data_IF_812443113303
#
_entry.id   IF_812443113303
#
_cell.length_a   1.000
_cell.length_b   1.000
_cell.length_c   1.000
_cell.angle_alpha   90.00
_cell.angle_beta   90.00
_cell.angle_gamma   90.00
#
_symmetry.space_group_name_H-M   'P 1'
#
loop_
_entity.id
_entity.type
_entity.pdbx_description
1 polymer ?
#
# COMPACT_ATOMS: atom_id res chain seq x y z
N UNK A 1 -3.93 -1.04 -8.39
CA UNK A 1 -3.91 -0.33 -7.30
C UNK A 1 -3.29 -1.64 -5.62
N UNK A 2 -3.43 -2.38 -6.49
CA UNK A 2 -2.65 -3.43 -4.84
C UNK A 2 -1.08 -2.40 -4.92
N UNK A 3 -0.30 -2.29 -5.74
CA UNK A 3 1.18 -1.40 -5.42
C UNK A 3 1.08 -0.83 -5.32
N UNK A 4 0.03 0.23 -4.80
CA UNK A 4 -0.19 1.08 -3.92
C UNK A 4 -0.79 0.77 -2.27
N UNK A 5 -1.36 -0.12 -2.45
CA UNK A 5 -1.62 -0.07 -1.02
C UNK A 5 -0.73 -1.41 -0.11
N UNK A 6 0.02 -2.04 -1.41
CA UNK A 6 1.48 -2.27 -0.32
C UNK A 6 2.51 -1.35 -0.20
N UNK A 7 2.06 -0.24 -1.11
CA UNK A 7 3.50 0.97 -0.52
C UNK A 7 3.18 1.91 0.84
N UNK A 8 1.34 1.96 0.74
CA UNK A 8 0.83 2.53 1.94
C UNK A 8 1.02 1.32 3.12
N UNK A 9 1.19 -0.07 2.89
CA UNK A 9 1.33 -0.54 4.13
C UNK A 9 3.04 -0.46 4.53
N UNK A 10 3.51 -0.50 3.56
CA UNK A 10 5.16 -0.16 4.19
C UNK A 10 5.40 1.37 4.24
N UNK A 11 4.80 2.03 4.01
CA UNK A 11 5.21 3.41 4.64
C UNK A 11 4.57 3.92 5.66
N UNK A 12 3.51 2.52 6.37
CA UNK A 12 3.00 2.64 7.63
C UNK A 12 4.38 2.10 8.79
N UNK A 13 4.97 1.27 7.93
CA UNK A 13 5.94 0.81 9.33
C UNK A 13 7.15 1.46 8.99
N UNK A 14 7.18 1.64 8.09
CA UNK A 14 8.79 2.21 7.97
C UNK A 14 8.61 3.90 8.29
N UNK A 15 7.71 4.76 8.49
CA UNK A 15 7.74 5.68 8.74
C UNK A 15 8.50 6.34 10.41
N UNK A 16 8.42 5.16 10.94
CA UNK A 16 8.91 6.01 12.37
C UNK A 16 10.61 5.44 12.87
N UNK A 17 10.75 4.06 11.89
CA UNK A 17 12.42 3.14 12.18
C UNK A 17 12.92 3.19 10.47
N UNK A 18 13.16 3.71 9.60
CA UNK A 18 13.12 3.53 8.48
C UNK A 18 14.39 2.25 8.43
N UNK A 19 15.56 2.43 9.49
CA UNK A 19 16.60 1.00 9.69
C UNK A 19 15.84 -0.26 9.71
N UNK A 20 14.65 -0.42 10.06
CA UNK A 20 14.06 -1.69 10.91
C UNK A 20 13.15 -1.71 9.93
N UNK A 21 12.95 -1.67 8.93
CA UNK A 21 11.71 -1.69 8.47
C UNK A 21 11.54 -3.17 7.57
N UNK A 22 12.82 -4.17 7.59
CA UNK A 22 12.38 -5.62 7.29
C UNK A 22 11.84 -6.29 8.34
N UNK A 23 12.14 -6.13 9.27
CA UNK A 23 11.43 -6.73 10.70
C UNK A 23 9.70 -6.48 10.50
N UNK A 24 9.33 -5.70 10.14
CA UNK A 24 8.08 -5.39 9.67
C UNK A 24 7.36 -6.42 8.24
N UNK A 25 8.18 -6.46 7.37
CA UNK A 25 7.79 -6.81 6.57
C UNK A 25 6.77 -8.41 6.53
N UNK A 26 7.15 -9.29 6.83
CA UNK A 26 6.14 -10.33 7.97
C UNK A 26 4.88 -9.93 8.14
N UNK A 27 4.76 -8.93 8.86
CA UNK A 27 3.67 -7.97 9.45
C UNK A 27 2.82 -7.03 8.15
N UNK A 28 3.48 -6.84 7.01
CA UNK A 28 2.93 -6.26 5.77
C UNK A 28 2.28 -7.17 4.84
N UNK A 29 3.20 -8.08 4.90
CA UNK A 29 2.72 -9.46 3.94
C UNK A 29 1.29 -10.40 4.98
N UNK A 30 1.40 -10.57 6.17
CA UNK A 30 0.24 -11.42 6.77
C UNK A 30 -1.14 -9.87 6.51
N UNK A 31 -0.89 -8.49 6.97
CA UNK A 31 -1.99 -7.88 7.01
C UNK A 31 -2.72 -7.66 5.52
N UNK A 32 -1.81 -7.96 4.90
CA UNK A 32 -2.39 -7.37 3.00
C UNK A 32 -3.02 -9.10 2.68
N UNK A 33 -2.25 -10.17 3.04
CA UNK A 33 -2.86 -11.47 2.78
C UNK A 33 -4.48 -11.68 4.09
N UNK A 34 -4.85 -11.43 5.04
CA UNK A 34 -5.64 -11.10 5.89
C UNK A 34 -6.75 -10.35 5.50
N UNK A 35 -6.22 -9.48 4.82
CA UNK A 35 -7.74 -8.21 4.58
C UNK A 35 -8.42 -8.59 3.24
N UNK A 36 -9.89 -8.47 3.55
CA UNK A 36 -10.71 -8.40 2.21
C UNK A 36 -10.07 -7.25 1.12
N UNK A 37 -10.21 -8.29 0.13
CA UNK A 37 -9.96 -7.59 -1.19
C UNK A 37 -10.90 -7.06 -2.17
N UNK A 38 -11.34 -5.84 -2.36
CA UNK A 38 -12.44 -5.39 -3.04
C UNK A 38 -12.93 -6.09 -4.15
N UNK A 39 -11.56 -6.41 -5.02
CA UNK A 39 -12.03 -6.26 -6.22
C UNK A 39 -12.28 -7.95 -6.72
N UNK A 40 -11.78 -9.36 -5.36
CA UNK A 40 -12.03 -10.49 -5.12
C UNK A 40 -12.86 -10.72 -4.35
N UNK A 41 -14.06 -10.04 -3.64
CA UNK A 41 -15.07 -10.06 -2.28
C UNK A 41 -13.92 -11.04 -1.42
N UNK A 42 -12.60 -11.83 -1.43
CA UNK A 42 -12.72 -12.14 -0.32
C UNK A 42 -10.71 -12.10 -0.03
N UNK A 43 -9.77 -12.63 0.50
CA UNK A 43 -8.92 -11.89 0.94
C UNK A 43 -7.84 -12.95 0.05
N UNK A 44 -6.62 -12.06 -0.44
CA UNK A 44 -5.82 -12.51 -1.15
C UNK A 44 -5.41 -14.18 -0.34
N UNK A 45 -5.43 -14.45 0.93
CA UNK A 45 -4.94 -15.68 1.18
C UNK A 45 -6.01 -16.93 1.29
N UNK A 46 -7.47 -16.69 1.17
CA UNK A 46 -8.63 -16.83 0.86
C UNK A 46 -8.45 -17.64 -0.62
N UNK A 47 -7.80 -16.57 -1.49
CA UNK A 47 -8.15 -16.85 -2.83
C UNK A 47 -6.99 -17.97 -3.38
N UNK A 48 -5.88 -18.05 -2.85
CA UNK A 48 -4.85 -18.94 -2.64
C UNK A 48 -4.92 -20.28 -2.32
N UNK A 49 -5.46 -20.25 -1.09
CA UNK A 49 -5.35 -21.58 -0.31
C UNK A 49 -6.80 -22.37 -0.08
N UNK A 50 -7.86 -21.40 -0.78
CA UNK A 50 -8.91 -21.86 -0.40
C UNK A 50 -10.09 -21.47 0.95
N UNK A 51 -8.85 -21.25 2.07
CA UNK A 51 -9.55 -21.73 3.14
C UNK A 51 -9.59 -20.09 4.06
N UNK A 52 -10.17 -19.71 4.96
CA UNK A 52 -9.73 -18.64 5.65
C UNK A 52 -8.72 -18.46 6.27
N UNK A 53 -8.25 -17.41 6.67
CA UNK A 53 -6.69 -16.87 6.80
C UNK A 53 -7.00 -17.06 8.64
N UNK A 54 -5.71 -17.61 8.98
CA UNK A 54 -5.58 -17.84 10.48
C UNK A 54 -5.67 -16.79 11.13
N UNK A 55 -6.83 -16.96 12.68
CA UNK A 55 -7.07 -15.61 13.49
C UNK A 55 -5.33 -15.43 14.33
N UNK A 56 -5.30 -13.92 14.00
CA UNK A 56 -4.28 -14.23 15.76
C UNK A 56 -5.01 -13.63 16.40
N UNK A 57 -4.73 -14.60 18.00
CA UNK A 57 -5.61 -13.89 18.85
C UNK A 57 -4.36 -12.98 19.50
N UNK A 58 -5.10 -11.48 20.26
CA UNK A 58 -4.62 -10.75 21.14
C UNK A 58 -3.68 -11.40 22.27
N UNK A 59 -2.79 -11.04 22.39
CA UNK A 59 -2.13 -11.52 23.93
C UNK A 59 -2.66 -11.16 25.00
N UNK A 60 -2.85 -11.97 26.38
CA UNK A 60 -3.28 -11.42 27.18
C UNK A 60 -2.42 -12.36 28.33
N UNK A 61 -1.70 -10.89 28.84
CA UNK A 61 -0.71 -10.87 29.95
C UNK A 61 -1.12 -11.64 30.92
N UNK A 62 0.35 -13.11 31.33
CA UNK A 62 0.17 -13.94 32.13
C UNK A 62 -0.31 -15.10 31.86
N UNK A 63 -0.02 -15.39 30.04
CA UNK A 63 -0.22 -16.96 29.52
C UNK A 63 0.99 -17.69 29.23
N UNK A 64 1.74 -17.09 28.73
CA UNK A 64 3.08 -17.47 28.56
C UNK A 64 4.47 -17.29 30.02
N UNK A 65 4.60 -18.58 30.16
CA UNK A 65 5.78 -18.97 31.60
C UNK A 65 7.40 -18.34 31.41
N UNK A 66 7.17 -17.50 29.67
CA UNK A 66 8.38 -16.74 29.32
C UNK A 66 8.86 -15.38 29.29
N UNK A 67 9.34 -15.08 29.90
CA UNK A 67 9.47 -13.59 30.14
C UNK A 67 9.55 -12.83 28.72
N UNK A 68 10.45 -13.65 28.13
CA UNK A 68 10.84 -12.94 26.46
C UNK A 68 10.04 -13.21 25.93
N UNK A 69 9.11 -14.14 25.92
CA UNK A 69 7.97 -14.09 24.82
C UNK A 69 6.46 -13.79 25.14
N UNK A 70 6.35 -13.40 26.63
CA UNK A 70 5.67 -11.94 27.04
C UNK A 70 5.93 -10.76 26.41
N UNK A 71 7.64 -10.19 26.63
CA UNK A 71 7.61 -9.08 25.67
C UNK A 71 7.43 -9.10 24.66
N UNK A 72 7.97 -9.87 23.49
CA UNK A 72 7.84 -10.19 21.95
C UNK A 72 6.41 -10.19 21.76
N UNK A 73 5.31 -10.70 22.50
CA UNK A 73 3.72 -10.74 22.38
C UNK A 73 3.40 -9.32 22.50
N UNK A 74 4.16 -8.28 23.74
CA UNK A 74 3.36 -7.26 24.43
C UNK A 74 4.15 -5.96 22.91
N UNK A 75 5.23 -6.16 22.47
CA UNK A 75 5.96 -5.31 21.54
C UNK A 75 5.02 -5.88 20.00
N UNK A 76 4.84 -6.95 19.66
CA UNK A 76 3.92 -7.35 18.41
C UNK A 76 2.61 -6.34 18.53
N UNK A 77 1.94 -6.20 19.76
CA UNK A 77 0.59 -5.66 19.61
C UNK A 77 0.67 -4.47 19.73
N UNK A 78 1.93 -3.81 20.54
CA UNK A 78 1.71 -2.53 20.34
C UNK A 78 1.90 -1.72 18.71
N UNK A 79 2.89 -2.87 18.02
CA UNK A 79 3.09 -2.28 16.39
C UNK A 79 1.76 -2.60 15.67
N UNK A 80 1.16 -3.70 16.07
CA UNK A 80 -0.12 -3.90 15.69
C UNK A 80 -1.28 -2.96 15.80
N UNK A 81 -1.23 -1.91 16.42
CA UNK A 81 -1.87 -1.14 16.76
C UNK A 81 -1.68 0.68 16.41
N UNK A 82 -0.43 0.81 16.28
CA UNK A 82 0.37 1.82 15.38
C UNK A 82 -0.19 1.80 13.98
N UNK A 83 0.23 0.46 13.12
CA UNK A 83 -0.18 -0.14 12.20
C UNK A 83 -1.44 0.49 11.53
N UNK A 84 -2.18 0.44 12.13
CA UNK A 84 -4.04 0.24 11.98
C UNK A 84 -3.90 1.66 12.03
N UNK A 85 -3.68 2.44 13.27
CA UNK A 85 -3.82 4.19 12.94
C UNK A 85 -2.95 4.72 11.93
N UNK A 86 -2.05 4.45 11.40
CA UNK A 86 -1.66 5.01 10.04
C UNK A 86 -2.23 4.44 9.35
N UNK A 87 -2.60 3.46 8.97
CA UNK A 87 -3.71 2.94 7.93
C UNK A 87 -4.78 3.73 7.84
N UNK A 88 -5.48 4.01 8.92
CA UNK A 88 -6.44 4.58 8.87
C UNK A 88 -6.33 5.97 8.43
N UNK A 89 -5.43 6.76 8.90
CA UNK A 89 -4.53 7.92 8.35
C UNK A 89 -5.06 7.91 6.91
N UNK A 90 -4.49 7.46 6.62
CA UNK A 90 -3.89 6.66 5.19
C UNK A 90 -4.79 6.57 4.41
N UNK A 91 -6.01 5.86 5.25
CA UNK A 91 -7.50 5.84 4.23
C UNK A 91 -7.54 7.03 3.62
N UNK A 92 -8.19 7.89 5.15
CA UNK A 92 -8.73 9.19 5.41
C UNK A 92 -8.04 10.19 4.27
N UNK A 93 -6.85 10.51 4.37
CA UNK A 93 -5.72 11.08 3.17
C UNK A 93 -6.17 11.18 1.84
N UNK A 94 -6.41 9.90 1.73
CA UNK A 94 -6.66 9.24 0.27
C UNK A 94 -8.25 9.52 -0.15
N UNK A 95 -9.14 8.92 0.63
CA UNK A 95 -10.33 9.60 0.39
C UNK A 95 -10.32 10.75 0.16
N UNK A 96 -9.53 12.12 1.22
CA UNK A 96 -9.84 13.35 1.15
C UNK A 96 -9.16 14.05 -0.10
N UNK A 97 -8.05 13.42 -0.84
CA UNK A 97 -7.35 13.82 -1.78
C UNK A 97 -8.15 13.17 -3.12
N UNK A 98 -8.01 12.28 -3.73
CA UNK A 98 -8.19 11.63 -4.59
C UNK A 98 -9.93 11.34 -5.08
N UNK A 99 -11.04 11.05 -4.30
CA UNK A 99 -12.62 10.84 -4.83
C UNK A 99 -13.20 12.02 -5.60
N UNK A 100 -12.74 13.39 -5.82
CA UNK A 100 -13.33 14.27 -6.13
C UNK A 100 -12.58 15.36 -6.52
N UNK A 101 -11.10 15.23 -6.65
CA UNK A 101 -10.87 16.95 -7.00
C UNK A 101 -10.25 16.56 -8.89
N UNK A 102 -10.92 17.21 -9.66
CA UNK A 102 -10.34 17.67 -10.63
C UNK A 102 -10.08 16.44 -12.01
N UNK A 103 -11.36 15.50 -11.73
CA UNK A 103 -11.23 14.91 -13.12
C UNK A 103 -12.44 15.46 -13.87
N UNK A 104 -12.14 16.25 -14.79
CA UNK A 104 -12.69 16.37 -15.79
C UNK A 104 -12.70 15.38 -17.52
N UNK A 105 -13.53 14.72 -17.18
CA UNK A 105 -13.42 13.45 -18.62
C UNK A 105 -13.58 14.45 -19.74
N UNK A 106 -12.74 14.67 -20.62
CA UNK A 106 -12.91 15.59 -21.54
C UNK A 106 -12.67 14.50 -22.92
N UNK A 107 -13.80 15.02 -23.93
CA UNK A 107 -14.15 14.21 -24.92
C UNK A 107 -13.15 14.96 -25.74
N UNK A 108 -12.09 13.86 -26.85
CA UNK A 108 -11.25 14.80 -27.55
C UNK A 108 -12.42 13.94 -29.14
N UNK A 109 -12.53 14.90 -30.12
CA UNK A 109 -13.29 14.67 -31.40
C UNK A 109 -11.79 14.27 -32.06
N UNK A 110 -12.30 13.93 -33.52
CA UNK A 110 -11.57 13.41 -34.71
C UNK A 110 -10.61 14.47 -35.24
N UNK A 111 -9.53 15.22 -34.97
CA UNK A 111 -9.05 16.50 -35.92
C UNK A 111 -8.73 17.18 -34.28
N UNK A 112 -8.61 16.98 -33.53
CA UNK A 112 -8.20 17.81 -32.13
C UNK A 112 -6.64 17.75 -31.90
N UNK A 113 -6.18 18.65 -31.50
CA UNK A 113 -4.66 18.67 -31.22
C UNK A 113 -4.32 17.87 -29.99
N UNK A 114 -3.56 17.03 -29.18
CA UNK A 114 -3.66 16.60 -28.30
C UNK A 114 -2.01 16.74 -27.69
N UNK A 115 -1.75 16.88 -26.71
CA UNK A 115 0.20 17.00 -25.92
C UNK A 115 -0.15 15.10 -25.13
N UNK A 116 0.78 14.49 -25.90
CA UNK A 116 1.21 13.36 -25.52
C UNK A 116 2.11 13.60 -24.27
N UNK A 117 1.91 12.63 -23.51
CA UNK A 117 2.97 12.91 -21.97
C UNK A 117 3.83 12.14 -22.67
N UNK A 118 5.30 12.58 -22.87
CA UNK A 118 6.65 12.20 -22.83
C UNK A 118 6.84 11.29 -21.43
N UNK A 119 6.72 9.45 -21.83
CA UNK A 119 7.34 8.97 -20.79
C UNK A 119 8.67 8.88 -20.96
N UNK A 120 10.16 9.23 -19.84
CA UNK A 120 11.12 9.35 -19.76
C UNK A 120 12.04 7.65 -20.49
N UNK A 121 11.67 6.92 -21.37
CA UNK A 121 12.23 5.93 -21.48
C UNK A 121 13.05 6.09 -23.12
N UNK A 122 13.81 7.09 -23.45
CA UNK A 122 14.77 6.87 -24.73
C UNK A 122 13.95 6.63 -26.25
N UNK A 123 12.53 7.79 -26.14
CA UNK A 123 12.06 8.41 -26.97
C UNK A 123 12.85 9.74 -28.10
N UNK A 124 13.59 9.01 -29.11
CA UNK A 124 13.90 10.15 -29.88
C UNK A 124 13.09 11.26 -30.15
N UNK A 125 12.67 12.48 -30.04
CA UNK A 125 11.41 13.13 -30.85
C UNK A 125 10.54 12.87 -32.06
N UNK A 126 9.66 12.70 -31.60
CA UNK A 126 8.75 12.60 -32.75
C UNK A 126 8.68 13.35 -33.97
N UNK A 127 8.96 14.76 -33.40
CA UNK A 127 9.17 15.94 -34.60
C UNK A 127 10.49 16.45 -34.97
N UNK A 128 10.44 15.55 -36.78
CA UNK A 128 11.69 16.07 -37.60
C UNK A 128 12.29 17.49 -37.50
N UNK A 129 12.85 18.55 -36.30
CA UNK A 129 12.72 19.99 -36.20
C UNK A 129 14.41 19.79 -36.28
N UNK A 130 14.96 20.61 -37.12
CA UNK A 130 16.46 20.78 -37.55
C UNK A 130 17.14 21.33 -36.22
N UNK A 131 16.44 21.92 -35.03
CA UNK A 131 17.37 22.37 -34.40
C UNK A 131 16.63 22.43 -32.66
N UNK A 132 17.50 20.68 -31.98
CA UNK A 132 17.17 20.60 -31.06
C UNK A 132 18.22 20.74 -30.13
N UNK A 133 18.87 21.51 -30.11
CA UNK A 133 19.72 21.96 -29.00
C UNK A 133 20.47 23.59 -29.00
N UNK A 134 19.34 24.26 -28.90
CA UNK A 134 20.11 25.85 -28.09
C UNK A 134 19.32 25.98 -26.78
#
# INVERSE_FOLDING_TARGET
VVNRTIDTYLRSFSGHRPSTWVRYLSWCEWAYNTSPHSSIGMTPFQAVYGRPPPTLRSYEPGLAGEEDLERSLCDRDEILRVIRTNLERARSRMQQQQHNKGRAERQLSVGDWAWLKRLSRGQKTLFDRPYSKL
#
